data_IF_761871225879
#
_entry.id   IF_761871225879
#
_cell.length_a   1.000
_cell.length_b   1.000
_cell.length_c   1.000
_cell.angle_alpha   90.00
_cell.angle_beta   90.00
_cell.angle_gamma   90.00
#
_symmetry.space_group_name_H-M   'P 1'
#
loop_
_entity.id
_entity.type
_entity.pdbx_description
1 polymer ?
#
# COMPACT_ATOMS: atom_id res chain seq x y z
N UNK A 1 -13.61 27.54 -27.52
CA UNK A 1 -12.69 28.17 -26.66
C UNK A 1 -11.70 28.17 -27.16
N UNK A 2 -10.92 28.66 -26.88
CA UNK A 2 -9.39 28.32 -27.31
C UNK A 2 -8.80 28.17 -25.41
N UNK A 3 -7.18 27.01 -25.86
CA UNK A 3 -6.31 27.27 -24.65
C UNK A 3 -6.30 27.33 -23.10
N UNK A 4 -6.77 26.53 -22.30
CA UNK A 4 -5.81 26.94 -21.15
C UNK A 4 -4.79 25.53 -20.90
N UNK A 5 -3.47 25.70 -21.11
CA UNK A 5 -2.36 24.96 -21.10
C UNK A 5 -1.65 24.94 -19.48
N UNK A 6 -0.48 23.67 -19.04
CA UNK A 6 -0.58 22.83 -18.81
C UNK A 6 -0.09 22.58 -16.79
N UNK A 7 -0.52 21.81 -16.26
CA UNK A 7 1.53 21.22 -15.66
C UNK A 7 1.64 19.52 -15.60
N UNK A 8 2.50 19.00 -16.26
CA UNK A 8 3.86 19.73 -16.74
C UNK A 8 4.53 19.10 -17.93
N UNK A 9 4.94 19.51 -18.63
CA UNK A 9 6.31 18.99 -19.88
C UNK A 9 7.02 17.83 -20.47
N UNK A 10 5.74 17.34 -21.39
CA UNK A 10 6.37 16.34 -22.49
C UNK A 10 5.42 17.31 -23.46
N UNK A 11 5.25 16.83 -24.90
CA UNK A 11 4.77 17.11 -25.76
C UNK A 11 3.26 17.13 -26.15
N UNK A 12 2.28 16.37 -25.20
CA UNK A 12 1.12 16.26 -24.88
C UNK A 12 0.92 15.15 -23.91
N UNK A 13 -0.13 16.26 -22.77
CA UNK A 13 -0.19 15.26 -21.67
C UNK A 13 -1.75 13.85 -22.50
N UNK A 14 -1.75 12.91 -21.47
CA UNK A 14 -1.72 11.57 -22.58
C UNK A 14 -3.75 11.62 -22.59
N UNK A 15 -4.44 12.73 -21.66
CA UNK A 15 -5.74 13.13 -22.37
C UNK A 15 -6.14 13.53 -23.90
N UNK A 16 -4.66 13.94 -24.07
CA UNK A 16 -3.85 14.82 -25.29
C UNK A 16 -3.71 14.18 -26.49
N UNK A 17 -2.64 12.89 -25.43
CA UNK A 17 -2.16 12.10 -26.77
C UNK A 17 -2.81 11.13 -27.57
N UNK A 18 -2.69 11.17 -28.88
CA UNK A 18 -3.21 10.26 -30.00
C UNK A 18 -2.52 8.61 -29.14
N UNK A 19 -3.17 8.24 -29.24
CA UNK A 19 -3.44 6.89 -28.32
C UNK A 19 -3.82 5.75 -29.58
N UNK A 20 -2.78 4.58 -29.64
CA UNK A 20 -3.80 3.82 -30.31
C UNK A 20 -5.18 3.12 -29.97
N UNK A 21 -5.78 3.20 -30.33
CA UNK A 21 -7.57 3.22 -30.16
C UNK A 21 -7.92 1.70 -30.08
N UNK A 22 -8.90 1.16 -29.53
CA UNK A 22 -9.39 -0.28 -29.50
C UNK A 22 -10.19 -0.16 -30.80
N UNK A 23 -10.23 -1.09 -31.50
CA UNK A 23 -11.13 -1.58 -33.13
C UNK A 23 -11.44 -2.94 -32.86
N UNK A 24 -10.59 -3.72 -32.07
CA UNK A 24 -11.37 -4.92 -31.96
C UNK A 24 -11.75 -5.22 -30.51
N UNK A 25 -12.46 -6.39 -30.07
CA UNK A 25 -12.55 -7.00 -28.56
C UNK A 25 -13.15 -8.50 -29.17
N UNK A 26 -12.65 -9.54 -27.77
CA UNK A 26 -13.21 -10.72 -28.33
C UNK A 26 -13.08 -11.86 -26.84
N UNK A 27 -13.86 -12.26 -26.46
CA UNK A 27 -13.92 -13.19 -25.83
C UNK A 27 -14.24 -14.73 -26.40
N UNK A 28 -12.57 -14.79 -25.70
CA UNK A 28 -12.32 -16.33 -26.39
C UNK A 28 -12.62 -17.37 -25.04
N UNK A 29 -13.18 -18.50 -25.45
CA UNK A 29 -13.53 -19.25 -24.08
C UNK A 29 -12.70 -20.75 -23.94
N UNK A 30 -12.09 -20.80 -24.92
CA UNK A 30 -11.21 -22.29 -25.53
C UNK A 30 -9.64 -21.70 -25.80
N UNK A 31 -9.08 -21.42 -24.72
CA UNK A 31 -7.59 -21.09 -24.52
C UNK A 31 -6.64 -22.20 -25.23
N UNK A 32 -7.07 -23.15 -25.04
CA UNK A 32 -5.92 -24.63 -25.17
C UNK A 32 -5.99 -25.61 -26.95
N UNK A 33 -7.41 -24.87 -27.33
CA UNK A 33 -7.37 -25.27 -28.53
C UNK A 33 -6.55 -24.20 -29.40
N UNK A 34 -5.65 -24.42 -30.49
CA UNK A 34 -4.85 -24.01 -31.32
C UNK A 34 -5.57 -23.08 -32.37
N UNK A 35 -6.49 -22.82 -32.52
CA UNK A 35 -7.47 -22.41 -33.43
C UNK A 35 -7.61 -21.01 -33.41
N UNK A 36 -7.49 -20.20 -31.71
CA UNK A 36 -7.51 -18.81 -31.59
C UNK A 36 -6.32 -18.63 -30.08
N UNK A 37 -5.62 -19.95 -29.71
CA UNK A 37 -4.63 -19.67 -28.93
C UNK A 37 -3.20 -19.20 -29.08
N UNK A 38 -2.57 -18.97 -28.62
CA UNK A 38 -1.74 -17.84 -28.61
C UNK A 38 -0.10 -18.59 -29.65
N UNK A 39 -0.54 -19.27 -30.14
CA UNK A 39 0.07 -19.63 -31.13
C UNK A 39 -0.61 -19.42 -32.90
N UNK A 40 -1.66 -19.29 -32.63
CA UNK A 40 -2.15 -18.87 -34.50
C UNK A 40 -2.58 -17.70 -34.83
N UNK A 41 -1.09 -17.28 -34.88
CA UNK A 41 -0.68 -15.85 -35.24
C UNK A 41 -1.62 -15.51 -36.61
N UNK A 42 -2.08 -16.26 -37.32
CA UNK A 42 -2.89 -16.01 -38.94
C UNK A 42 -4.19 -16.22 -38.31
N UNK A 43 -4.75 -16.81 -37.45
CA UNK A 43 -6.51 -16.79 -37.29
C UNK A 43 -6.76 -15.64 -36.73
N UNK A 44 -6.01 -15.21 -35.35
CA UNK A 44 -5.77 -13.94 -34.48
C UNK A 44 -5.86 -12.82 -35.33
N UNK A 45 -5.14 -12.80 -36.60
CA UNK A 45 -4.88 -11.66 -37.07
C UNK A 45 -6.44 -11.48 -38.01
N UNK A 46 -7.06 -12.76 -38.82
CA UNK A 46 -8.01 -12.58 -39.14
C UNK A 46 -9.49 -12.36 -38.73
N UNK A 47 -9.01 -12.57 -36.96
CA UNK A 47 -10.40 -12.55 -36.50
C UNK A 47 -10.52 -11.42 -35.95
N UNK A 48 -9.12 -10.56 -35.72
CA UNK A 48 -9.01 -8.94 -35.34
C UNK A 48 -9.32 -8.44 -36.65
N UNK A 49 -8.68 -8.32 -37.68
CA UNK A 49 -9.13 -7.75 -38.42
C UNK A 49 -10.16 -7.92 -40.13
N UNK A 50 -10.30 -8.85 -39.76
CA UNK A 50 -11.42 -9.36 -40.79
C UNK A 50 -12.69 -9.78 -40.29
N UNK A 51 -12.86 -9.55 -38.34
CA UNK A 51 -14.20 -9.68 -38.30
C UNK A 51 -15.44 -9.20 -38.65
N UNK A 52 -16.76 -9.58 -39.20
CA UNK A 52 -17.83 -8.58 -39.25
C UNK A 52 -18.48 -7.81 -38.01
N UNK A 53 -17.98 -8.61 -36.96
CA UNK A 53 -18.22 -8.24 -35.95
C UNK A 53 -16.96 -8.14 -34.65
N UNK A 54 -16.54 -6.48 -35.09
CA UNK A 54 -14.94 -6.04 -34.40
C UNK A 54 -15.28 -6.36 -32.78
N UNK A 55 -16.52 -6.06 -32.12
CA UNK A 55 -16.80 -6.00 -30.80
C UNK A 55 -17.38 -6.79 -30.52
N UNK A 56 -17.09 -8.09 -29.64
CA UNK A 56 -17.92 -8.77 -28.61
C UNK A 56 -18.88 -8.15 -27.96
N UNK A 57 -20.25 -8.66 -27.63
CA UNK A 57 -20.94 -7.90 -27.15
C UNK A 57 -20.74 -8.90 -25.08
N UNK A 58 -21.18 -8.11 -24.27
CA UNK A 58 -21.41 -8.05 -22.32
C UNK A 58 -21.35 -9.73 -22.46
N UNK A 59 -20.47 -10.31 -22.06
CA UNK A 59 -20.61 -11.99 -21.64
C UNK A 59 -21.36 -11.78 -20.29
N UNK A 60 -22.62 -12.27 -19.85
CA UNK A 60 -23.18 -12.37 -18.48
C UNK A 60 -23.37 -13.53 -18.37
N UNK A 61 -23.12 -14.12 -18.80
CA UNK A 61 -22.77 -15.54 -17.96
C UNK A 61 -21.86 -16.58 -17.80
N UNK A 62 -20.96 -16.61 -15.77
CA UNK A 62 -19.96 -17.10 -15.58
C UNK A 62 -19.66 -18.29 -16.24
N UNK A 63 -18.03 -17.80 -16.87
CA UNK A 63 -17.59 -18.57 -17.60
C UNK A 63 -16.05 -18.36 -17.40
N UNK A 64 -15.26 -19.33 -17.60
CA UNK A 64 -13.88 -18.57 -17.98
C UNK A 64 -13.75 -18.77 -19.20
N UNK A 65 -13.03 -17.13 -19.75
CA UNK A 65 -12.68 -16.52 -20.83
C UNK A 65 -11.31 -15.91 -20.94
N UNK A 66 -10.92 -16.02 -22.10
CA UNK A 66 -10.07 -14.71 -22.25
C UNK A 66 -10.68 -13.56 -22.92
N UNK A 67 -10.34 -12.30 -22.70
CA UNK A 67 -10.58 -11.17 -23.10
C UNK A 67 -9.51 -10.56 -24.06
N UNK A 68 -9.41 -10.91 -25.36
CA UNK A 68 -8.67 -10.38 -26.65
C UNK A 68 -8.90 -8.78 -27.15
N UNK A 69 -7.82 -8.03 -27.42
CA UNK A 69 -8.30 -6.97 -28.00
C UNK A 69 -7.11 -6.45 -29.08
N UNK A 70 -7.18 -5.65 -30.01
CA UNK A 70 -6.70 -5.11 -31.23
C UNK A 70 -6.87 -3.60 -31.38
N UNK A 71 -5.95 -2.91 -31.80
CA UNK A 71 -5.68 -1.47 -31.76
C UNK A 71 -6.16 -1.53 -34.19
N UNK A 72 -6.14 -2.77 -34.29
CA UNK A 72 -6.65 -2.50 -36.30
C UNK A 72 -4.88 -2.66 -36.58
N UNK A 73 -5.29 -2.41 -37.97
CA UNK A 73 -4.23 -2.11 -38.92
C UNK A 73 -3.71 -0.98 -38.92
N UNK A 74 -2.17 -0.29 -38.88
CA UNK A 74 -1.71 0.89 -38.74
C UNK A 74 -0.22 0.58 -39.36
N UNK A 75 -0.09 2.04 -40.04
CA UNK A 75 1.75 2.14 -40.04
C UNK A 75 2.17 2.03 -38.92
N UNK A 76 3.35 1.34 -38.45
CA UNK A 76 4.31 1.82 -37.81
C UNK A 76 5.97 2.16 -38.71
N UNK A 77 6.36 3.57 -38.26
CA UNK A 77 7.88 3.78 -39.10
C UNK A 77 8.70 3.28 -38.15
N UNK A 78 9.78 3.33 -38.94
CA UNK A 78 11.07 3.30 -38.13
C UNK A 78 10.93 3.84 -37.24
N UNK A 79 11.72 3.93 -35.83
CA UNK A 79 11.91 4.50 -34.86
C UNK A 79 10.55 5.53 -34.12
N UNK A 80 9.43 5.09 -34.53
CA UNK A 80 7.78 5.39 -34.01
C UNK A 80 8.22 4.56 -32.81
N UNK A 81 6.93 5.55 -32.12
CA UNK A 81 6.95 5.21 -30.39
C UNK A 81 4.84 5.51 -30.72
N UNK A 82 4.35 4.65 -30.51
CA UNK A 82 2.62 4.32 -30.20
C UNK A 82 3.02 4.04 -28.03
N UNK A 83 1.77 4.55 -28.49
CA UNK A 83 1.29 4.25 -26.84
C UNK A 83 0.12 3.51 -26.71
N UNK A 84 -0.19 2.97 -25.85
CA UNK A 84 -1.56 1.81 -25.49
C UNK A 84 -1.63 1.81 -24.09
N UNK A 85 -2.89 2.39 -23.95
CA UNK A 85 -2.78 2.12 -22.15
C UNK A 85 -4.38 1.54 -22.00
N UNK A 86 -4.22 0.04 -21.04
CA UNK A 86 -5.43 -0.65 -20.94
C UNK A 86 -6.01 -0.43 -19.31
N UNK A 87 -7.36 -0.33 -18.88
CA UNK A 87 -7.69 -0.42 -17.64
C UNK A 87 -8.46 -1.98 -17.25
N UNK A 88 -8.05 -2.65 -16.55
CA UNK A 88 -9.58 -3.84 -15.90
C UNK A 88 -10.14 -3.24 -14.43
N UNK A 89 -11.63 -3.57 -14.80
CA UNK A 89 -11.84 -2.82 -13.36
C UNK A 89 -12.83 -4.50 -12.98
N UNK A 90 -12.44 -4.68 -11.67
CA UNK A 90 -12.75 -5.37 -10.58
C UNK A 90 -13.81 -4.71 -9.55
N UNK A 91 -15.40 -5.08 -8.86
CA UNK A 91 -15.99 -4.76 -8.28
C UNK A 91 -16.95 -5.98 -7.62
N UNK A 92 -16.65 -5.85 -6.36
CA UNK A 92 -17.76 -7.03 -5.72
C UNK A 92 -19.74 -5.75 -5.52
N UNK A 93 -19.85 -6.87 -6.60
CA UNK A 93 -21.37 -6.20 -6.68
C UNK A 93 -22.54 -7.27 -5.81
N UNK A 94 -23.67 -6.53 -5.65
CA UNK A 94 -24.72 -7.51 -5.14
C UNK A 94 -25.54 -7.91 -6.09
N UNK A 95 -25.51 -9.41 -6.43
CA UNK A 95 -25.90 -10.65 -7.52
C UNK A 95 -27.53 -10.32 -7.48
N UNK A 96 -28.33 -9.58 -6.88
CA UNK A 96 -29.35 -9.48 -7.38
C UNK A 96 -29.40 -8.19 -8.12
N UNK A 97 -28.65 -6.94 -7.58
CA UNK A 97 -28.67 -5.77 -8.91
C UNK A 97 -28.12 -6.56 -10.05
N UNK A 98 -26.94 -7.04 -9.99
CA UNK A 98 -26.70 -7.70 -11.27
C UNK A 98 -27.72 -8.68 -12.31
N UNK A 99 -28.39 -8.88 -11.19
CA UNK A 99 -29.28 -9.81 -12.16
C UNK A 99 -30.64 -9.28 -12.13
N UNK A 100 -30.58 -7.79 -11.87
CA UNK A 100 -31.88 -7.61 -12.62
C UNK A 100 -31.74 -6.36 -14.03
N UNK A 101 -33.32 -6.45 -14.28
CA UNK A 101 -33.35 -6.25 -16.12
C UNK A 101 -32.24 -4.37 -16.00
N UNK A 102 -31.99 -3.64 -15.25
CA UNK A 102 -31.17 -2.55 -15.21
C UNK A 102 -29.64 -3.17 -14.94
N UNK A 103 -29.20 -4.41 -14.38
CA UNK A 103 -28.09 -4.96 -14.15
C UNK A 103 -27.18 -3.71 -13.21
N UNK A 104 -27.84 -3.23 -12.07
CA UNK A 104 -27.16 -2.80 -11.23
C UNK A 104 -25.71 -2.68 -10.95
N UNK A 105 -24.55 -2.02 -10.94
CA UNK A 105 -23.50 -2.11 -10.59
C UNK A 105 -22.76 -0.90 -10.14
N UNK A 106 -23.34 -0.77 -8.87
CA UNK A 106 -22.74 0.63 -8.56
C UNK A 106 -21.10 1.08 -8.17
N UNK A 107 -21.06 -0.01 -7.54
CA UNK A 107 -18.83 0.02 -6.80
C UNK A 107 -18.70 -0.42 -8.07
N UNK A 108 -19.05 -0.53 -9.23
CA UNK A 108 -18.12 -0.68 -10.55
C UNK A 108 -18.13 0.79 -11.24
N UNK A 109 -19.59 1.20 -11.28
CA UNK A 109 -19.34 2.75 -12.06
C UNK A 109 -18.97 3.75 -11.01
N UNK A 110 -18.59 3.48 -9.60
CA UNK A 110 -17.65 4.49 -8.29
C UNK A 110 -16.25 4.57 -9.00
N UNK A 111 -15.89 2.76 -9.11
CA UNK A 111 -14.58 2.39 -9.39
C UNK A 111 -13.70 3.10 -10.61
N UNK A 112 -14.77 2.85 -11.83
CA UNK A 112 -14.86 3.96 -13.44
C UNK A 112 -14.51 5.16 -12.77
N UNK A 113 -15.20 5.66 -12.08
CA UNK A 113 -15.27 7.04 -12.21
C UNK A 113 -13.54 7.33 -11.47
N UNK A 114 -13.35 6.86 -10.25
CA UNK A 114 -11.47 7.13 -10.00
C UNK A 114 -10.47 6.75 -11.02
N UNK A 115 -10.89 5.61 -11.64
CA UNK A 115 -9.59 5.40 -12.83
C UNK A 115 -9.57 6.58 -13.95
N UNK A 116 -10.87 6.90 -14.39
CA UNK A 116 -11.33 7.73 -15.57
C UNK A 116 -10.54 9.04 -14.77
N UNK A 117 -10.37 9.57 -13.55
CA UNK A 117 -9.46 10.58 -13.29
C UNK A 117 -7.82 10.40 -13.34
N UNK A 118 -7.89 9.01 -13.05
CA UNK A 118 -6.09 8.38 -12.81
C UNK A 118 -5.88 8.63 -14.20
N UNK A 119 -6.59 8.03 -14.93
CA UNK A 119 -5.95 8.11 -16.68
C UNK A 119 -6.06 9.25 -17.26
N UNK A 120 -6.91 10.55 -16.56
CA UNK A 120 -6.94 12.22 -17.30
C UNK A 120 -5.87 12.66 -16.35
N UNK A 121 -5.17 12.07 -15.90
CA UNK A 121 -3.84 12.61 -14.81
C UNK A 121 -2.55 12.17 -15.13
N UNK A 122 -2.51 11.60 -16.44
CA UNK A 122 -1.48 10.55 -16.89
C UNK A 122 -1.10 9.55 -16.50
N UNK A 123 -1.78 8.39 -15.54
CA UNK A 123 -1.26 7.49 -15.19
C UNK A 123 -0.49 7.62 -14.17
N UNK A 124 0.08 8.70 -13.49
CA UNK A 124 0.26 9.08 -11.94
C UNK A 124 -0.86 8.26 -11.41
N UNK A 125 -0.07 7.12 -10.67
CA UNK A 125 -0.73 6.56 -9.32
C UNK A 125 -0.68 7.61 -8.24
N UNK A 126 -1.25 8.29 -7.53
CA UNK A 126 -1.09 7.91 -5.47
C UNK A 126 -0.30 6.72 -5.45
N UNK A 127 0.88 7.39 -5.06
CA UNK A 127 1.48 5.66 -4.50
C UNK A 127 1.76 5.61 -3.27
N UNK A 128 1.26 5.24 -2.33
CA UNK A 128 1.54 4.84 -1.18
C UNK A 128 2.82 5.21 -0.57
N UNK A 129 3.32 5.34 0.79
CA UNK A 129 4.29 5.60 1.09
C UNK A 129 5.62 4.60 0.44
N UNK A 130 6.74 4.90 0.86
CA UNK A 130 7.69 4.18 0.86
C UNK A 130 7.71 2.84 1.75
N UNK A 131 7.40 1.53 1.42
CA UNK A 131 7.14 0.18 2.13
C UNK A 131 8.36 0.26 3.14
N UNK A 132 7.67 -0.15 4.43
CA UNK A 132 8.92 -0.24 5.84
C UNK A 132 9.22 -1.80 5.40
N UNK A 133 10.23 -1.52 6.34
CA UNK A 133 10.71 -3.43 6.66
C UNK A 133 10.23 -3.55 8.34
N UNK A 134 9.74 -4.77 8.49
CA UNK A 134 9.07 -4.81 10.15
C UNK A 134 10.06 -6.18 10.04
N UNK A 135 10.28 -5.81 11.72
CA UNK A 135 11.00 -6.87 12.56
C UNK A 135 10.05 -7.49 13.38
N UNK A 136 9.53 -8.60 13.79
CA UNK A 136 8.73 -9.21 14.97
C UNK A 136 9.79 -10.14 15.80
N UNK A 137 9.82 -9.93 17.10
CA UNK A 137 10.89 -10.85 18.10
C UNK A 137 9.32 -11.65 18.82
N UNK A 138 9.45 -12.75 19.05
CA UNK A 138 8.15 -13.12 19.75
C UNK A 138 9.27 -13.49 21.30
N UNK A 139 8.49 -13.21 22.14
CA UNK A 139 8.41 -13.41 23.68
C UNK A 139 7.39 -14.55 24.19
N UNK A 140 8.14 -14.49 25.72
CA UNK A 140 6.52 -15.53 26.71
C UNK A 140 5.22 -14.37 26.46
N UNK A 141 4.12 -14.80 25.49
CA UNK A 141 3.12 -13.72 26.11
C UNK A 141 3.31 -12.63 26.02
N UNK A 142 4.01 -11.89 24.62
CA UNK A 142 4.54 -10.95 23.98
C UNK A 142 5.10 -11.25 22.83
N UNK A 143 4.91 -10.06 21.98
CA UNK A 143 5.77 -9.73 20.68
C UNK A 143 6.15 -8.38 20.65
N UNK A 144 7.53 -8.29 20.41
CA UNK A 144 8.02 -7.13 20.07
C UNK A 144 8.14 -6.89 18.55
N UNK A 145 7.70 -5.67 18.32
CA UNK A 145 7.49 -5.47 16.74
C UNK A 145 8.29 -3.93 16.61
N UNK A 146 9.56 -4.10 15.77
CA UNK A 146 10.12 -2.90 15.40
C UNK A 146 10.24 -2.41 13.72
N UNK A 147 10.27 -1.14 13.36
CA UNK A 147 10.38 -1.15 11.99
C UNK A 147 11.48 0.08 11.61
N UNK A 148 11.61 0.48 10.42
CA UNK A 148 12.81 1.29 9.80
C UNK A 148 11.90 2.64 9.69
N UNK A 149 12.92 3.62 9.20
CA UNK A 149 12.04 4.86 9.26
C UNK A 149 12.42 4.62 7.55
N UNK A 150 12.34 4.27 6.80
CA UNK A 150 12.04 4.25 5.28
C UNK A 150 11.54 5.12 5.25
N UNK A 151 9.94 5.15 5.00
CA UNK A 151 9.01 5.75 4.58
C UNK A 151 8.73 6.92 4.79
N UNK A 152 8.61 7.23 6.15
CA UNK A 152 8.66 8.83 6.83
C UNK A 152 10.27 9.86 6.20
N UNK A 153 11.28 9.12 5.93
CA UNK A 153 12.39 9.81 5.92
C UNK A 153 12.48 10.18 3.72
N UNK A 154 12.39 8.84 3.12
CA UNK A 154 11.97 9.01 1.65
C UNK A 154 10.78 9.12 1.01
N UNK A 155 10.03 8.24 1.32
CA UNK A 155 8.58 8.81 0.60
C UNK A 155 8.48 10.21 -0.29
N UNK A 156 8.43 10.56 -1.88
CA UNK A 156 8.10 11.42 -2.18
C UNK A 156 7.16 11.61 -3.28
N UNK A 157 5.71 11.80 -3.12
CA UNK A 157 4.85 11.85 -4.11
C UNK A 157 5.02 12.75 -5.38
N UNK A 158 4.89 12.45 -6.84
CA UNK A 158 5.16 13.51 -7.70
C UNK A 158 3.79 14.07 -8.19
N UNK A 159 3.12 13.73 -7.83
CA UNK A 159 1.68 14.80 -7.31
C UNK A 159 1.59 15.86 -6.50
N UNK A 160 2.49 15.57 -5.17
CA UNK A 160 2.33 16.81 -3.86
C UNK A 160 3.49 17.24 -4.41
N UNK A 161 3.98 17.71 -5.77
CA UNK A 161 5.33 18.49 -6.33
C UNK A 161 6.75 17.66 -5.55
N UNK A 162 6.92 16.43 -5.39
CA UNK A 162 7.66 15.51 -4.71
C UNK A 162 8.00 16.44 -3.66
N UNK A 163 7.08 16.73 -2.74
CA UNK A 163 6.94 16.92 -1.44
C UNK A 163 6.70 15.41 -0.20
N UNK A 164 7.12 14.82 0.36
CA UNK A 164 7.13 14.32 1.32
C UNK A 164 5.33 14.28 2.18
N UNK A 165 4.71 13.60 1.99
CA UNK A 165 3.38 13.30 1.92
C UNK A 165 3.06 12.05 3.13
N UNK A 166 4.02 11.19 2.88
CA UNK A 166 4.05 10.17 4.47
C UNK A 166 2.98 11.35 5.62
N UNK A 167 2.17 9.93 6.36
CA UNK A 167 1.54 11.12 7.32
C UNK A 167 1.84 9.53 8.23
N UNK A 168 1.51 8.59 8.45
CA UNK A 168 2.11 7.46 9.85
C UNK A 168 2.12 5.85 9.23
N UNK A 169 1.85 5.28 10.60
CA UNK A 169 1.93 3.92 10.05
C UNK A 169 0.91 3.35 10.59
N UNK A 170 0.44 1.88 10.42
CA UNK A 170 -0.87 1.44 10.93
C UNK A 170 -0.11 -0.36 10.97
N UNK A 171 -0.65 -0.84 12.14
CA UNK A 171 -0.34 -2.18 12.28
C UNK A 171 -1.21 -2.95 12.52
N UNK A 172 -1.36 -3.83 11.65
CA UNK A 172 -2.44 -5.14 11.59
C UNK A 172 -1.39 -6.33 12.35
N UNK A 173 -2.87 -7.09 12.42
CA UNK A 173 -2.44 -8.54 13.72
C UNK A 173 -3.49 -9.56 12.94
N UNK A 174 -3.06 -10.81 12.37
CA UNK A 174 -4.20 -11.89 12.16
C UNK A 174 -3.27 -13.12 12.86
N UNK A 175 -4.39 -14.15 13.25
CA UNK A 175 -4.35 -15.34 13.42
C UNK A 175 -4.18 -16.20 12.63
N UNK A 176 -4.51 -15.76 11.29
CA UNK A 176 -4.74 -16.91 9.96
C UNK A 176 -3.97 -15.69 8.65
N UNK A 177 -3.33 -16.67 7.36
CA UNK A 177 -3.00 -15.50 6.67
C UNK A 177 -3.63 -14.86 5.31
N UNK A 178 -4.92 -15.20 5.62
CA UNK A 178 -5.96 -14.12 4.59
C UNK A 178 -6.33 -13.17 4.88
N UNK A 179 -6.31 -12.57 6.71
CA UNK A 179 -6.82 -11.50 7.67
C UNK A 179 -8.04 -11.35 7.68
N UNK A 180 -8.78 -12.43 7.13
CA UNK A 180 -10.56 -12.07 7.29
C UNK A 180 -10.61 -11.83 8.57
N UNK A 181 -9.81 -12.91 9.97
CA UNK A 181 -10.15 -12.10 11.28
C UNK A 181 -9.97 -10.63 11.44
N UNK A 182 -8.73 -9.89 10.80
CA UNK A 182 -8.74 -8.11 10.77
C UNK A 182 -9.71 -7.78 9.83
N UNK A 183 -10.27 -8.02 9.00
CA UNK A 183 -11.26 -7.93 7.92
C UNK A 183 -12.17 -7.25 8.86
N UNK A 184 -12.47 -5.93 9.45
CA UNK A 184 -13.08 -5.80 10.46
C UNK A 184 -14.53 -4.86 9.94
N UNK A 185 -14.31 -4.09 9.44
CA UNK A 185 -14.27 -2.59 8.71
C UNK A 185 -15.26 -2.78 7.34
N UNK A 186 -16.65 -2.62 7.34
CA UNK A 186 -17.45 -2.24 6.15
C UNK A 186 -17.44 -1.15 5.29
N UNK A 187 -17.89 -0.99 4.38
CA UNK A 187 -18.01 -0.10 3.28
C UNK A 187 -19.47 0.42 3.59
N UNK A 188 -19.92 1.29 2.69
CA UNK A 188 -21.38 2.28 2.65
C UNK A 188 -22.29 0.86 2.36
N UNK A 189 -22.15 -0.03 1.79
CA UNK A 189 -23.07 -0.82 1.65
C UNK A 189 -23.21 -2.39 2.37
N UNK A 190 -22.17 -1.92 3.04
CA UNK A 190 -22.38 -3.48 4.03
C UNK A 190 -21.28 -4.23 4.06
N UNK A 191 -20.18 -4.19 2.95
CA UNK A 191 -19.01 -5.17 2.36
C UNK A 191 -18.01 -4.69 3.35
N UNK A 192 -17.35 -6.28 4.24
CA UNK A 192 -16.38 -5.81 4.55
C UNK A 192 -14.97 -5.58 3.69
N UNK A 193 -14.54 -4.40 3.93
CA UNK A 193 -13.45 -3.89 2.88
C UNK A 193 -12.05 -3.88 3.93
N UNK A 194 -12.16 -2.97 4.57
CA UNK A 194 -10.75 -2.65 5.51
C UNK A 194 -10.92 -3.41 7.09
N UNK A 195 -9.61 -3.24 7.02
CA UNK A 195 -8.62 -4.18 8.54
C UNK A 195 -8.83 -3.45 9.60
N UNK A 196 -9.27 -3.96 10.89
CA UNK A 196 -8.61 -3.11 11.93
C UNK A 196 -7.39 -3.11 12.56
N UNK A 197 -6.88 -2.27 12.68
CA UNK A 197 -5.30 -1.62 13.05
C UNK A 197 -5.17 -2.44 14.56
N UNK A 198 -4.35 -2.57 14.95
CA UNK A 198 -4.19 -2.95 16.38
C UNK A 198 -3.45 -1.74 16.92
N UNK A 199 -2.84 -1.44 16.22
CA UNK A 199 -1.56 -0.12 16.74
C UNK A 199 -1.37 1.05 15.53
N UNK A 200 -1.50 2.29 15.57
CA UNK A 200 -1.47 3.40 14.64
C UNK A 200 -0.79 4.55 15.36
N UNK A 201 0.33 5.10 14.65
CA UNK A 201 0.56 6.78 14.92
C UNK A 201 0.95 7.27 13.84
N UNK A 202 0.84 8.68 13.75
CA UNK A 202 0.77 9.49 12.62
C UNK A 202 1.48 11.03 13.09
N UNK A 203 2.07 11.61 12.50
CA UNK A 203 2.82 12.70 12.32
C UNK A 203 1.83 13.85 13.43
N UNK A 204 2.85 14.78 14.21
CA UNK A 204 1.65 15.53 15.47
C UNK A 204 1.87 17.17 13.96
N UNK A 205 1.02 17.48 13.38
CA UNK A 205 0.56 18.86 12.17
C UNK A 205 -0.74 18.96 12.16
N UNK A 206 -1.50 18.42 12.88
CA UNK A 206 -2.96 18.75 13.19
C UNK A 206 -3.87 17.97 11.84
N UNK A 207 -3.44 16.95 11.47
CA UNK A 207 -3.86 16.21 10.02
C UNK A 207 -4.42 15.13 11.04
N UNK A 208 -5.67 14.83 11.38
CA UNK A 208 -6.19 13.74 12.60
C UNK A 208 -7.52 13.25 11.97
N UNK A 209 -7.80 12.31 12.16
CA UNK A 209 -9.66 11.67 12.35
C UNK A 209 -10.13 11.65 10.97
N UNK A 210 -11.05 11.42 10.50
CA UNK A 210 -11.51 11.04 9.11
C UNK A 210 -11.08 12.15 7.99
N UNK A 211 -10.40 11.56 7.23
CA UNK A 211 -9.76 12.42 5.99
C UNK A 211 -11.44 12.74 4.90
N UNK A 212 -11.80 13.63 4.94
CA UNK A 212 -13.40 13.89 4.78
C UNK A 212 -13.05 14.92 2.64
N UNK A 213 -12.61 14.36 1.99
CA UNK A 213 -12.46 13.50 0.45
C UNK A 213 -11.89 12.64 0.37
N UNK A 214 -11.93 12.42 -0.98
CA UNK A 214 -11.61 10.84 -1.54
C UNK A 214 -12.61 9.76 -0.82
N UNK A 215 -13.53 9.88 -0.46
CA UNK A 215 -14.06 8.54 0.26
C UNK A 215 -14.49 7.64 -1.00
N UNK A 216 -14.29 6.32 -0.90
CA UNK A 216 -14.91 5.38 -1.72
C UNK A 216 -15.56 4.28 -0.64
N UNK A 217 -16.93 4.41 -1.44
CA UNK A 217 -17.81 3.61 -1.17
C UNK A 217 -18.28 3.72 0.02
N UNK A 218 -18.45 5.06 0.36
CA UNK A 218 -19.06 5.40 1.71
C UNK A 218 -17.62 5.52 2.64
N UNK A 219 -16.79 5.11 2.64
CA UNK A 219 -15.63 4.75 3.67
C UNK A 219 -14.74 6.10 3.51
N UNK A 220 -14.74 6.91 4.47
CA UNK A 220 -14.09 7.89 4.68
C UNK A 220 -12.19 7.20 5.48
N UNK A 221 -10.95 7.25 4.90
CA UNK A 221 -9.52 6.89 5.30
C UNK A 221 -9.20 7.64 6.97
N UNK A 222 -8.99 6.91 8.13
CA UNK A 222 -8.57 7.20 9.05
C UNK A 222 -7.32 7.77 9.84
N UNK A 223 -7.13 8.97 9.81
CA UNK A 223 -5.62 9.46 9.08
C UNK A 223 -4.50 9.06 10.83
N UNK A 224 -5.73 9.28 12.22
CA UNK A 224 -5.15 8.97 13.22
C UNK A 224 -5.47 10.14 14.65
N UNK A 225 -4.52 10.09 15.51
CA UNK A 225 -4.64 11.32 16.36
C UNK A 225 -3.62 12.27 16.95
N UNK A 226 -2.99 12.56 15.68
CA UNK A 226 -1.50 13.61 16.58
C UNK A 226 -1.33 12.45 17.82
N UNK A 227 -0.32 11.33 17.65
CA UNK A 227 0.10 10.63 18.51
C UNK A 227 1.79 11.23 18.22
N UNK A 228 2.08 11.44 17.33
CA UNK A 228 4.02 11.43 17.21
C UNK A 228 4.24 9.79 16.58
N UNK A 229 5.15 9.71 15.86
CA UNK A 229 5.74 8.51 14.74
C UNK A 229 6.63 8.14 15.61
N UNK A 230 6.32 6.65 16.01
CA UNK A 230 6.66 5.65 16.48
C UNK A 230 7.48 4.63 15.61
N UNK A 231 8.49 4.07 16.25
CA UNK A 231 9.07 2.92 15.28
C UNK A 231 9.11 1.58 16.06
N UNK A 232 8.06 1.66 17.33
CA UNK A 232 8.27 0.36 17.85
C UNK A 232 6.82 0.06 18.47
N UNK A 233 6.52 -1.19 18.58
CA UNK A 233 5.43 -1.41 19.56
C UNK A 233 5.05 -2.85 20.15
N UNK A 234 4.88 -3.22 21.26
CA UNK A 234 4.82 -4.36 21.81
C UNK A 234 3.49 -4.78 22.10
N UNK A 235 3.21 -5.98 21.40
CA UNK A 235 1.50 -6.52 21.50
C UNK A 235 2.01 -7.52 22.48
N UNK A 236 1.28 -7.30 23.83
CA UNK A 236 0.69 -7.71 25.02
C UNK A 236 -0.79 -8.85 25.04
N UNK A 237 -1.09 -8.99 23.56
CA UNK A 237 -2.56 -9.58 24.04
C UNK A 237 -2.06 -11.22 23.17
N UNK A 238 -0.92 -11.51 22.55
CA UNK A 238 -0.75 -12.57 22.32
C UNK A 238 -1.07 -13.80 23.16
N UNK A 239 -1.01 -15.34 22.51
CA UNK A 239 -0.79 -16.24 23.36
C UNK A 239 0.06 -16.98 23.01
N UNK A 240 0.93 -17.68 23.89
CA UNK A 240 2.19 -18.69 23.42
C UNK A 240 0.91 -20.10 22.65
N UNK A 241 2.39 -20.45 21.64
CA UNK A 241 1.68 -21.63 21.03
C UNK A 241 1.20 -21.34 19.88
N UNK A 242 0.32 -19.72 19.58
CA UNK A 242 -0.37 -19.94 18.45
C UNK A 242 0.36 -18.70 17.25
N UNK A 243 0.49 -19.17 15.99
CA UNK A 243 0.80 -18.26 15.05
C UNK A 243 -0.24 -16.80 14.69
N UNK A 244 1.20 -15.98 14.50
CA UNK A 244 0.51 -14.38 14.93
C UNK A 244 1.12 -13.56 13.16
N UNK A 245 0.25 -13.23 12.07
CA UNK A 245 0.64 -12.61 11.38
C UNK A 245 0.29 -11.15 11.08
N UNK A 246 1.31 -10.43 11.35
CA UNK A 246 1.67 -8.93 11.82
C UNK A 246 1.72 -8.53 9.76
N UNK A 247 1.12 -7.14 9.70
CA UNK A 247 1.37 -6.68 8.47
C UNK A 247 1.92 -4.97 9.17
N UNK A 248 3.03 -4.27 8.62
CA UNK A 248 2.93 -3.01 8.94
C UNK A 248 2.85 -2.31 7.51
N UNK A 249 1.83 -1.21 7.81
CA UNK A 249 1.89 -0.72 6.60
C UNK A 249 1.80 1.05 6.87
N UNK A 250 2.95 1.67 6.16
CA UNK A 250 3.02 3.09 5.94
C UNK A 250 1.96 3.74 5.10
N UNK A 251 1.26 5.07 5.29
CA UNK A 251 -0.15 5.80 4.96
C UNK A 251 0.32 7.37 4.61
N UNK A 252 0.03 7.70 3.17
CA UNK A 252 0.01 8.84 3.17
C UNK A 252 -1.22 9.67 3.31
N UNK A 253 -0.85 11.17 3.19
CA UNK A 253 -2.29 12.01 3.25
C UNK A 253 -3.19 12.30 2.58
N UNK A 254 -2.67 12.24 1.42
CA UNK A 254 -3.41 11.79 -0.05
C UNK A 254 -3.11 13.43 -0.57
N UNK A 255 -4.25 13.87 -1.26
CA UNK A 255 -3.98 15.23 -2.00
C UNK A 255 -5.59 15.82 -1.70
N UNK A 256 -5.96 16.93 -0.65
CA UNK A 256 -7.68 17.27 -0.43
C UNK A 256 -7.93 18.24 -1.61
N UNK A 257 -6.55 18.98 -2.10
CA UNK A 257 -7.14 20.17 -3.13
C UNK A 257 -7.78 19.24 -4.96
N UNK A 258 -7.67 17.96 -4.68
CA UNK A 258 -7.54 17.20 -5.71
C UNK A 258 -8.49 16.11 -5.41
N UNK A 259 -9.17 16.02 -4.22
CA UNK A 259 -10.27 15.28 -4.15
C UNK A 259 -9.19 13.46 -4.08
N UNK A 260 -7.96 13.15 -3.85
CA UNK A 260 -7.32 12.53 -4.41
C UNK A 260 -7.27 11.68 -2.44
N UNK A 261 -7.65 10.28 -2.20
CA UNK A 261 -7.77 9.40 -0.58
C UNK A 261 -6.40 9.35 -0.39
N UNK A 262 -6.58 9.50 1.11
CA UNK A 262 -4.87 8.82 1.25
C UNK A 262 -4.88 7.12 0.92
N UNK A 263 -3.48 7.12 0.54
CA UNK A 263 -3.17 5.74 0.39
C UNK A 263 -2.10 5.07 1.65
N UNK A 264 -2.09 3.55 1.40
CA UNK A 264 -1.78 2.80 2.33
C UNK A 264 -1.03 1.32 1.34
N UNK A 265 0.34 0.91 2.10
CA UNK A 265 0.92 0.01 1.51
C UNK A 265 -0.12 -1.29 1.49
N UNK A 266 0.38 -1.70 0.71
CA UNK A 266 -0.10 -3.27 0.13
C UNK A 266 0.83 -4.31 0.95
N UNK A 267 0.43 -5.56 1.21
CA UNK A 267 1.53 -6.52 1.63
C UNK A 267 0.80 -8.15 0.43
N UNK A 268 2.54 -8.31 0.39
CA UNK A 268 2.05 -10.07 -0.26
C UNK A 268 2.84 -10.99 1.26
N UNK A 269 1.73 -12.41 1.22
CA UNK A 269 1.61 -13.35 1.54
C UNK A 269 1.11 -14.65 1.11
N UNK A 270 2.09 -15.21 0.53
CA UNK A 270 1.51 -16.53 -0.31
C UNK A 270 1.60 -17.84 0.31
N UNK A 271 0.84 -18.99 0.48
CA UNK A 271 0.76 -19.59 0.74
C UNK A 271 0.41 -21.06 0.18
N UNK A 272 0.98 -21.91 0.41
CA UNK A 272 0.85 -23.17 -0.14
C UNK A 272 -0.37 -24.03 0.05
N UNK A 273 -0.92 -24.80 -0.92
CA UNK A 273 -1.75 -26.27 -0.34
C UNK A 273 -1.42 -26.68 0.92
N UNK A 274 -0.57 -26.78 1.55
CA UNK A 274 0.18 -27.25 2.45
C UNK A 274 0.21 -25.92 3.93
N UNK A 275 -0.41 -25.13 3.42
CA UNK A 275 -0.46 -24.02 4.38
C UNK A 275 1.22 -23.51 4.92
N UNK A 276 2.18 -23.68 4.29
CA UNK A 276 3.46 -23.16 3.87
C UNK A 276 3.75 -21.97 3.43
N UNK A 277 4.63 -20.86 4.43
CA UNK A 277 4.50 -19.32 3.26
C UNK A 277 5.65 -19.75 2.34
N UNK A 278 4.93 -19.85 1.14
CA UNK A 278 6.08 -19.53 -0.44
C UNK A 278 6.48 -18.22 -0.13
N UNK A 279 5.98 -17.11 -0.06
CA UNK A 279 6.65 -15.70 0.10
C UNK A 279 6.00 -14.23 0.79
N UNK A 280 6.89 -13.72 0.96
CA UNK A 280 6.56 -12.60 2.29
C UNK A 280 6.90 -11.31 1.93
N UNK A 281 6.56 -10.23 1.49
CA UNK A 281 6.92 -8.94 1.70
C UNK A 281 7.68 -8.31 2.82
N UNK A 282 8.56 -7.29 2.91
CA UNK A 282 9.23 -7.18 4.01
C UNK A 282 8.37 -6.44 5.28
N UNK A 283 7.43 -5.60 5.12
CA UNK A 283 6.20 -5.56 5.41
C UNK A 283 5.77 -6.44 6.36
N UNK A 284 5.86 -7.71 6.16
CA UNK A 284 4.70 -8.92 6.88
C UNK A 284 5.84 -9.54 7.83
N UNK A 285 5.98 -9.82 8.86
CA UNK A 285 6.42 -10.77 9.84
C UNK A 285 5.48 -11.53 10.57
N UNK A 286 5.75 -13.28 10.15
CA UNK A 286 4.51 -14.31 11.04
C UNK A 286 6.21 -14.99 12.27
N UNK A 287 4.88 -14.86 13.46
CA UNK A 287 5.77 -15.48 14.88
C UNK A 287 4.81 -16.55 15.50
N UNK A 288 5.50 -17.00 16.49
CA UNK A 288 5.03 -17.33 17.28
C UNK A 288 5.73 -17.56 18.48
N UNK A 289 5.09 -16.79 19.82
CA UNK A 289 5.17 -16.58 20.62
C UNK A 289 5.10 -18.11 21.78
N UNK A 290 6.30 -18.01 22.43
CA UNK A 290 6.88 -19.50 23.37
C UNK A 290 7.15 -19.17 24.82
N UNK A 291 6.89 -19.77 25.74
CA UNK A 291 7.32 -19.91 26.57
C UNK A 291 8.80 -20.11 26.83
N UNK A 292 9.36 -19.63 28.09
CA UNK A 292 11.07 -19.61 28.29
C UNK A 292 11.02 -21.31 28.94
N UNK A 293 12.20 -22.03 28.38
CA UNK A 293 12.49 -22.98 29.50
C UNK A 293 12.88 -22.70 30.84
N UNK A 294 12.76 -23.64 31.85
CA UNK A 294 12.81 -23.45 32.94
C UNK A 294 14.02 -23.11 33.13
N UNK A 295 15.05 -21.59 33.80
CA UNK A 295 16.05 -21.49 33.98
C UNK A 295 16.16 -20.75 33.26
N UNK A 296 15.77 -20.79 32.52
CA UNK A 296 15.94 -19.01 31.28
C UNK A 296 16.21 -17.66 32.04
N UNK A 297 17.58 -17.31 32.37
CA UNK A 297 18.02 -16.18 33.05
C UNK A 297 16.93 -14.84 32.49
N UNK A 298 16.08 -14.69 33.33
CA UNK A 298 15.46 -13.40 33.33
C UNK A 298 16.33 -11.93 32.96
N UNK A 299 16.34 -11.45 31.44
CA UNK A 299 17.37 -10.64 31.04
C UNK A 299 16.59 -9.25 31.47
N UNK A 300 17.41 -8.73 32.83
CA UNK A 300 17.35 -7.99 33.41
C UNK A 300 18.24 -6.88 33.23
N UNK A 301 18.32 -5.60 32.73
CA UNK A 301 19.58 -4.98 32.36
C UNK A 301 19.70 -4.09 33.70
N UNK A 302 20.76 -4.11 34.34
CA UNK A 302 21.23 -3.24 35.19
C UNK A 302 21.48 -2.17 34.93
N UNK A 303 20.91 -0.84 35.17
CA UNK A 303 21.29 0.54 34.86
C UNK A 303 22.86 0.79 35.94
N UNK A 304 23.71 0.99 35.27
CA UNK A 304 24.74 1.83 35.41
C UNK A 304 25.78 2.56 35.65
N UNK A 305 26.28 3.77 36.36
CA UNK A 305 26.40 4.81 35.82
C UNK A 305 25.61 5.91 34.95
N UNK A 306 25.01 6.26 36.11
CA UNK A 306 24.01 7.30 35.35
C UNK A 306 24.69 8.95 35.83
N UNK A 307 24.92 9.85 34.77
CA UNK A 307 25.24 11.20 35.41
C UNK A 307 24.06 12.33 36.00
N UNK A 308 24.71 12.87 36.83
CA UNK A 308 24.23 14.09 37.79
C UNK A 308 22.72 14.25 36.82
N UNK A 309 22.37 15.33 35.30
CA UNK A 309 22.07 15.61 34.55
C UNK A 309 20.78 14.14 34.21
N UNK A 310 21.03 12.71 34.39
CA UNK A 310 20.51 11.65 33.74
C UNK A 310 19.30 11.16 35.40
N UNK A 311 20.02 11.90 36.82
CA UNK A 311 19.45 11.63 38.07
C UNK A 311 18.00 12.12 38.12
N UNK A 312 17.78 12.73 37.47
CA UNK A 312 16.30 13.51 37.49
C UNK A 312 15.31 13.15 36.54
N UNK A 313 15.91 12.64 35.88
CA UNK A 313 14.89 11.51 35.04
C UNK A 313 14.38 10.11 35.44
N UNK A 314 12.99 9.69 35.50
CA UNK A 314 12.80 8.22 35.86
C UNK A 314 12.87 7.32 34.40
N UNK A 315 14.01 6.75 34.70
CA UNK A 315 14.77 5.75 33.16
C UNK A 315 14.13 4.42 33.54
N UNK A 316 13.31 3.59 32.73
CA UNK A 316 13.25 2.70 32.92
C UNK A 316 13.44 2.10 31.46
N UNK A 317 14.20 0.82 31.57
CA UNK A 317 14.81 0.17 30.26
C UNK A 317 14.18 -0.97 29.97
N UNK A 318 13.70 -0.77 29.60
CA UNK A 318 13.05 -2.46 28.72
C UNK A 318 13.56 -2.87 27.34
N UNK A 319 14.03 -4.33 27.32
CA UNK A 319 15.03 -5.11 26.50
C UNK A 319 13.90 -5.48 25.13
N UNK A 320 14.18 -4.63 24.32
CA UNK A 320 13.16 -4.66 22.93
C UNK A 320 13.47 -6.07 22.28
N UNK A 321 14.79 -6.14 22.10
CA UNK A 321 15.00 -7.33 21.79
C UNK A 321 16.10 -8.32 22.09
N UNK A 322 15.64 -9.53 22.90
CA UNK A 322 16.72 -10.06 24.08
C UNK A 322 17.79 -10.51 22.82
N UNK A 323 17.46 -11.42 21.86
CA UNK A 323 18.16 -12.18 20.73
C UNK A 323 19.18 -11.27 20.05
N UNK A 324 19.59 -10.39 20.11
CA UNK A 324 20.40 -8.76 19.37
C UNK A 324 21.32 -8.20 21.10
N UNK A 325 20.94 -9.31 22.27
CA UNK A 325 21.95 -8.92 23.21
C UNK A 325 22.84 -9.53 23.80
N UNK A 326 23.78 -9.34 23.43
CA UNK A 326 25.59 -9.86 24.08
C UNK A 326 25.85 -9.91 24.78
N UNK A 327 25.46 -11.38 25.95
CA UNK A 327 26.16 -11.68 26.59
C UNK A 327 27.63 -10.91 27.33
N UNK A 328 27.77 -10.50 28.40
CA UNK A 328 28.91 -9.80 29.25
C UNK A 328 29.07 -8.35 28.36
N UNK A 329 28.20 -7.80 27.35
CA UNK A 329 28.49 -6.68 26.89
C UNK A 329 27.68 -5.34 27.81
N UNK A 330 28.88 -4.47 28.05
CA UNK A 330 28.50 -2.75 28.35
C UNK A 330 27.42 -2.37 27.44
N UNK A 331 26.30 -1.79 27.61
CA UNK A 331 25.73 -0.83 26.39
C UNK A 331 25.40 0.97 27.14
N UNK A 332 25.72 1.36 26.14
CA UNK A 332 25.67 3.19 26.55
C UNK A 332 24.69 3.61 25.53
N UNK A 333 23.69 4.72 26.43
CA UNK A 333 22.90 5.08 26.25
C UNK A 333 22.94 6.37 26.13
N UNK A 334 23.05 6.71 24.98
CA UNK A 334 23.56 8.80 24.91
C UNK A 334 22.59 9.19 24.55
N UNK A 335 21.84 9.99 25.27
CA UNK A 335 20.66 10.95 24.64
C UNK A 335 21.18 12.71 24.46
N UNK A 336 20.91 12.60 23.38
CA UNK A 336 21.15 14.30 22.56
C UNK A 336 19.92 14.98 23.56
N UNK A 337 20.52 16.16 24.19
CA UNK A 337 19.19 17.41 24.80
C UNK A 337 18.95 18.16 23.40
N UNK A 338 18.22 17.93 22.97
CA UNK A 338 18.07 18.90 21.70
C UNK A 338 17.62 20.43 22.31
N UNK A 339 18.49 21.20 21.97
CA UNK A 339 18.07 22.57 22.05
C UNK A 339 17.54 22.90 20.74
N UNK A 340 16.79 23.23 19.97
CA UNK A 340 16.25 23.28 18.94
C UNK A 340 16.98 24.69 18.19
N UNK A 341 18.29 24.44 17.83
CA UNK A 341 19.20 25.43 17.22
C UNK A 341 19.42 25.07 15.52
N UNK A 342 18.27 26.07 15.26
CA UNK A 342 18.18 26.29 13.90
C UNK A 342 17.63 25.27 12.97
N UNK A 343 17.11 25.40 11.78
CA UNK A 343 16.96 24.87 10.64
C UNK A 343 17.45 25.29 9.36
N UNK A 344 18.30 24.15 8.84
CA UNK A 344 18.90 24.22 7.82
C UNK A 344 18.99 23.05 6.11
N UNK A 345 18.63 23.84 5.31
CA UNK A 345 18.98 23.07 4.14
C UNK A 345 19.89 22.19 3.71
N UNK A 346 19.64 20.59 3.61
CA UNK A 346 20.54 19.68 3.36
C UNK A 346 20.82 19.88 1.65
N UNK A 347 22.31 19.47 1.24
CA UNK A 347 22.55 19.68 0.19
C UNK A 347 22.40 17.82 -0.54
N UNK A 348 22.00 16.74 0.64
CA UNK A 348 21.32 15.82 0.36
C UNK A 348 19.92 15.53 0.11
N UNK A 349 19.01 16.95 0.82
CA UNK A 349 17.30 16.82 0.87
C UNK A 349 16.98 17.09 -1.30
N UNK A 350 16.12 16.35 -1.96
CA UNK A 350 15.49 16.57 -3.24
C UNK A 350 14.79 17.54 -2.92
N UNK A 351 14.40 17.91 -1.78
CA UNK A 351 13.11 19.03 -2.16
C UNK A 351 13.53 20.42 -0.94
N UNK A 352 13.50 21.71 -1.51
CA UNK A 352 13.68 22.90 -0.54
C UNK A 352 12.72 23.18 0.50
N UNK A 353 11.82 22.15 0.69
CA UNK A 353 10.95 21.88 1.49
C UNK A 353 11.35 20.94 2.73
N UNK A 354 12.46 20.05 2.53
CA UNK A 354 12.86 19.12 3.35
C UNK A 354 14.05 19.98 4.60
N UNK A 355 13.44 20.32 5.26
CA UNK A 355 14.25 20.92 6.46
C UNK A 355 14.59 19.52 7.63
N UNK A 356 16.31 19.56 7.38
CA UNK A 356 16.42 18.80 8.89
C UNK A 356 17.14 19.92 9.89
N UNK A 357 16.68 19.13 10.71
CA UNK A 357 17.16 19.67 12.08
C UNK A 357 18.73 19.43 12.58
N UNK A 358 19.62 20.32 12.90
CA UNK A 358 20.90 20.07 13.14
C UNK A 358 20.73 20.36 14.50
N UNK A 359 21.55 19.59 15.30
CA UNK A 359 22.31 20.27 16.50
C UNK A 359 23.28 20.54 16.59
N UNK A 360 23.61 21.94 17.32
CA UNK A 360 24.71 22.69 17.55
C UNK A 360 26.31 21.85 18.08
#
# INVERSE_FOLDING_TARGET
KEGIAEPNFAETDVSESDMLGLTSFKYIHNWGADFYGHAADENLWHLHTESEVPFDDAQMIPKNFIEQFASGVFELKKGQTERISISELHAYEVLAGLNSDTHDAPALFELKKIVQAIYETDYRFAQPPLMPTLIANPSESKVFLSWDDYSDKFTRESFAKNINDFEGYKLYRSTEPYFADATQISDGYGTPTLKKAIYQCDLIDDKYGFANYGEINGIQYYLGNDKGITHSFIDNTVQNGRTYYYVLVAYDYGLPDRNISPSENIFVLEIDENEEIKRISKNVAVVKPHQFSAGYPSDGANIEGMTDAANHINLQVDLFDPNKIKNGHTYKLKMNVVEFGHAEASERTRSPYDILYYNN
#
